data_IF_232286499061
#
_entry.id   IF_232286499061
#
_cell.length_a   1.000
_cell.length_b   1.000
_cell.length_c   1.000
_cell.angle_alpha   90.00
_cell.angle_beta   90.00
_cell.angle_gamma   90.00
#
_symmetry.space_group_name_H-M   'P 1'
#
loop_
_entity.id
_entity.type
_entity.pdbx_description
1 polymer ?
#
# COMPACT_ATOMS: atom_id res chain seq x y z
N UNK A 1 42.21 42.70 -5.71
CA UNK A 1 41.24 41.92 -4.82
C UNK A 1 42.80 40.23 -4.87
N UNK A 2 43.39 40.37 -3.72
CA UNK A 2 44.95 39.36 -3.93
C UNK A 2 43.93 38.11 -3.64
N UNK A 3 44.80 36.93 -4.25
CA UNK A 3 44.34 35.59 -4.44
C UNK A 3 44.57 34.65 -2.68
N UNK A 4 44.94 36.01 -2.11
CA UNK A 4 45.04 35.13 -0.69
C UNK A 4 43.50 35.58 -0.02
N UNK A 5 43.24 36.83 0.14
CA UNK A 5 41.97 36.73 0.39
C UNK A 5 40.72 35.81 -0.16
N UNK A 6 40.61 35.62 -1.48
CA UNK A 6 39.52 34.20 -1.40
C UNK A 6 40.06 32.99 -1.20
N UNK A 7 41.20 32.47 -0.45
CA UNK A 7 41.74 31.22 -0.11
C UNK A 7 41.18 31.38 1.73
N UNK A 8 40.66 32.86 2.08
CA UNK A 8 40.77 32.57 3.62
C UNK A 8 39.19 32.46 3.99
N UNK A 9 38.48 32.93 2.62
CA UNK A 9 37.06 32.95 2.22
C UNK A 9 36.86 30.99 2.15
N UNK A 10 37.63 30.63 1.91
CA UNK A 10 36.98 28.77 1.68
C UNK A 10 37.54 28.06 2.83
N UNK A 11 38.46 28.54 3.76
CA UNK A 11 39.25 28.00 4.80
C UNK A 11 38.12 28.51 6.74
N UNK A 12 37.09 29.24 6.03
CA UNK A 12 36.53 29.61 7.04
C UNK A 12 34.90 29.25 6.93
N UNK A 13 34.97 28.55 5.91
CA UNK A 13 33.41 27.79 5.79
C UNK A 13 33.46 26.67 6.90
N UNK A 14 32.19 27.35 8.54
CA UNK A 14 32.26 26.60 9.15
C UNK A 14 32.11 25.42 8.74
N UNK A 15 32.38 24.39 9.72
CA UNK A 15 32.24 22.70 9.68
C UNK A 15 30.82 22.04 9.67
N UNK A 16 30.27 23.11 10.39
CA UNK A 16 28.83 22.95 9.80
C UNK A 16 27.64 22.79 8.66
N UNK A 17 28.44 22.94 7.55
CA UNK A 17 27.80 22.80 6.25
C UNK A 17 27.91 21.31 5.62
N UNK A 18 28.74 20.49 6.69
CA UNK A 18 28.77 18.93 5.66
C UNK A 18 27.79 17.96 6.46
N UNK A 19 26.79 18.37 7.44
CA UNK A 19 25.70 17.68 8.32
C UNK A 19 24.80 18.17 7.02
N UNK A 20 24.51 18.93 6.00
CA UNK A 20 23.24 18.90 5.53
C UNK A 20 22.60 17.84 4.38
N UNK A 21 23.63 17.17 4.40
CA UNK A 21 23.30 16.17 3.20
C UNK A 21 23.05 14.80 3.93
N UNK A 22 22.76 14.84 4.84
CA UNK A 22 22.55 13.36 4.85
C UNK A 22 21.44 12.47 3.88
N UNK A 23 22.42 11.34 3.51
CA UNK A 23 21.49 10.90 2.36
C UNK A 23 20.00 10.15 2.59
N UNK A 24 20.23 9.65 4.14
CA UNK A 24 18.40 9.20 4.45
C UNK A 24 17.92 10.05 4.65
N UNK A 25 18.04 11.19 4.73
CA UNK A 25 17.45 12.81 4.45
C UNK A 25 15.71 12.93 3.24
N UNK A 26 17.01 12.20 2.25
CA UNK A 26 16.88 12.22 0.99
C UNK A 26 16.38 11.37 0.17
N UNK A 27 16.58 9.84 0.59
CA UNK A 27 15.62 8.55 0.21
C UNK A 27 14.63 8.19 0.95
N UNK A 28 13.47 7.60 0.12
CA UNK A 28 12.50 6.87 1.35
C UNK A 28 12.56 5.47 1.62
N UNK A 29 12.46 5.54 2.78
CA UNK A 29 13.24 4.01 3.87
C UNK A 29 12.02 3.04 2.78
N UNK A 30 13.18 2.27 2.27
CA UNK A 30 12.68 0.81 1.97
C UNK A 30 12.44 0.18 3.48
N UNK A 31 10.96 -0.39 3.78
CA UNK A 31 11.12 -1.75 4.59
C UNK A 31 11.32 -3.41 3.71
N UNK A 32 11.34 -4.20 4.71
CA UNK A 32 11.07 -5.61 4.07
C UNK A 32 9.66 -5.51 3.42
N UNK A 33 9.28 -5.69 2.26
CA UNK A 33 8.49 -5.92 1.39
C UNK A 33 6.75 -6.13 2.35
N UNK A 34 7.09 -7.58 3.29
CA UNK A 34 5.84 -7.79 4.03
C UNK A 34 5.73 -6.25 5.27
N UNK A 35 6.58 -5.62 5.44
CA UNK A 35 6.03 -4.89 6.34
C UNK A 35 5.51 -3.40 6.02
N UNK A 36 6.06 -2.73 4.47
CA UNK A 36 5.58 -2.24 3.98
C UNK A 36 4.22 -2.45 3.16
N UNK A 37 4.15 -3.72 3.25
CA UNK A 37 2.28 -4.12 2.48
C UNK A 37 1.32 -3.97 4.06
N UNK A 38 1.81 -4.33 4.90
CA UNK A 38 1.47 -4.05 6.12
C UNK A 38 1.12 -2.60 6.32
N UNK A 39 2.05 -1.64 6.57
CA UNK A 39 2.13 -0.60 6.29
C UNK A 39 1.34 0.31 5.56
N UNK A 40 1.14 -0.16 4.19
CA UNK A 40 0.05 0.33 3.29
C UNK A 40 -1.39 0.23 3.65
N UNK A 41 -1.58 -1.49 4.11
CA UNK A 41 -2.60 -1.78 4.44
C UNK A 41 -3.50 -1.10 5.43
N UNK A 42 -2.50 -0.83 6.75
CA UNK A 42 -2.77 0.06 7.81
C UNK A 42 -3.31 1.31 7.44
N UNK A 43 -2.58 1.76 6.69
CA UNK A 43 -2.77 3.64 6.51
C UNK A 43 -3.87 3.41 5.65
N UNK A 44 -4.12 2.54 4.67
CA UNK A 44 -5.07 2.45 3.59
C UNK A 44 -6.46 2.39 4.56
N UNK A 45 -6.49 1.36 5.50
CA UNK A 45 -8.04 1.28 6.36
C UNK A 45 -7.89 2.47 6.98
N UNK A 46 -7.11 3.31 7.26
CA UNK A 46 -7.43 4.61 8.14
C UNK A 46 -7.54 5.73 7.24
N UNK A 47 -7.28 5.87 6.18
CA UNK A 47 -7.66 6.90 4.88
C UNK A 47 -9.20 6.52 4.43
N UNK A 48 -9.47 5.46 4.06
CA UNK A 48 -10.73 4.71 3.58
C UNK A 48 -12.17 5.48 3.62
N UNK A 49 -12.36 5.95 5.03
CA UNK A 49 -13.60 6.98 5.25
C UNK A 49 -13.46 8.16 5.24
N UNK A 50 -12.35 9.14 4.23
CA UNK A 50 -11.96 10.28 3.22
C UNK A 50 -12.02 10.44 2.34
N UNK A 51 -11.40 9.16 2.02
CA UNK A 51 -10.85 9.26 0.55
C UNK A 51 -11.72 8.58 -0.26
N UNK A 52 -12.80 7.46 0.13
CA UNK A 52 -13.69 6.95 -0.65
C UNK A 52 -14.50 7.89 -2.50
N UNK A 53 -14.77 9.12 -1.70
CA UNK A 53 -15.58 9.60 -2.62
C UNK A 53 -14.94 10.68 -3.45
N UNK A 54 -13.24 10.59 -3.29
CA UNK A 54 -12.69 11.67 -4.17
C UNK A 54 -11.83 10.78 -5.56
N UNK A 55 -12.12 11.86 -6.60
CA UNK A 55 -11.65 11.20 -7.39
C UNK A 55 -9.62 11.84 -7.62
N UNK A 56 -9.23 10.50 -7.68
CA UNK A 56 -7.67 10.72 -7.40
C UNK A 56 -6.71 10.08 -8.81
N UNK A 57 -5.98 11.32 -9.24
CA UNK A 57 -4.73 11.38 -10.32
C UNK A 57 -3.90 10.42 -9.97
N UNK A 58 -3.31 9.88 -10.91
CA UNK A 58 -2.22 8.91 -10.52
C UNK A 58 -1.52 8.43 -11.78
N UNK A 59 0.05 8.21 -11.79
CA UNK A 59 0.88 7.76 -12.83
C UNK A 59 0.62 5.97 -13.16
N UNK A 60 0.25 5.33 -12.61
CA UNK A 60 0.18 3.73 -12.50
C UNK A 60 -0.87 3.67 -13.72
N UNK A 61 -0.20 2.56 -14.37
CA UNK A 61 -1.19 2.20 -15.14
C UNK A 61 -2.38 0.85 -14.62
N UNK A 62 -3.09 0.90 -15.25
CA UNK A 62 -4.59 -0.17 -14.46
C UNK A 62 -3.95 -1.52 -14.32
N UNK A 63 -3.24 -2.11 -15.57
CA UNK A 63 -2.71 -3.14 -15.05
C UNK A 63 -1.80 -3.33 -13.61
N UNK A 64 -1.06 -2.05 -13.20
CA UNK A 64 0.05 -2.18 -11.91
C UNK A 64 -1.06 -1.80 -10.85
N UNK A 65 -2.05 -1.48 -10.90
CA UNK A 65 -3.16 -0.79 -9.83
C UNK A 65 -3.52 -2.05 -9.86
N UNK A 66 -4.72 -2.88 -10.60
CA UNK A 66 -5.28 -4.09 -10.65
C UNK A 66 -4.06 -5.36 -9.64
N UNK A 67 -2.98 -5.22 -9.79
CA UNK A 67 -2.17 -5.78 -9.68
C UNK A 67 -1.73 -5.19 -7.85
N UNK A 68 -1.34 -4.48 -7.72
CA UNK A 68 -1.48 -3.54 -6.41
C UNK A 68 -2.32 -4.06 -5.64
N UNK A 69 -3.86 -4.01 -5.77
CA UNK A 69 -4.70 -3.98 -5.23
C UNK A 69 -4.88 -5.72 -5.02
N UNK A 70 -4.56 -6.47 -5.83
CA UNK A 70 -4.33 -7.98 -5.43
C UNK A 70 -3.51 -8.40 -4.69
N UNK A 71 -2.43 -8.00 -4.57
CA UNK A 71 -1.67 -8.23 -3.48
C UNK A 71 -2.02 -7.53 -1.98
N UNK A 72 -3.00 -6.36 -2.26
CA UNK A 72 -3.13 -5.97 -0.65
C UNK A 72 -4.32 -6.63 -0.37
N UNK A 73 -5.11 -7.25 -1.10
CA UNK A 73 -6.44 -8.18 -0.21
C UNK A 73 -5.75 -9.69 -0.09
N UNK A 74 -4.53 -10.34 -0.61
CA UNK A 74 -3.93 -11.24 -0.06
C UNK A 74 -3.75 -12.27 1.13
N UNK A 75 -3.33 -10.90 2.04
CA UNK A 75 -2.74 -10.62 3.46
C UNK A 75 -3.53 -10.95 4.64
N UNK A 76 -5.14 -10.62 4.01
CA UNK A 76 -5.92 -10.81 5.11
C UNK A 76 -6.65 -12.80 5.12
N UNK A 77 -5.97 -13.31 4.41
CA UNK A 77 -6.45 -15.23 4.46
C UNK A 77 -5.51 -15.98 4.81
N UNK A 78 -4.31 -15.45 5.49
CA UNK A 78 -3.05 -15.76 5.93
C UNK A 78 -2.94 -16.00 7.49
N UNK A 79 -3.77 -15.53 8.44
CA UNK A 79 -3.93 -15.83 9.98
C UNK A 79 -4.47 -17.12 9.96
N UNK A 80 -4.02 -17.82 9.79
CA UNK A 80 -4.48 -19.62 10.84
C UNK A 80 -4.96 -18.59 11.58
N UNK A 81 -6.51 -18.89 11.97
CA UNK A 81 -7.35 -18.75 12.98
C UNK A 81 -6.31 -19.81 13.79
N UNK A 82 -5.98 -19.31 15.04
CA UNK A 82 -4.91 -19.66 16.70
C UNK A 82 -6.40 -20.71 17.04
N UNK A 83 -6.33 -22.05 16.32
CA UNK A 83 -7.57 -22.77 17.25
C UNK A 83 -7.27 -22.86 18.24
N UNK A 84 -8.23 -22.78 19.04
CA UNK A 84 -8.09 -21.72 20.77
C UNK A 84 -7.81 -23.35 21.38
N UNK A 85 -6.56 -23.36 21.73
CA UNK A 85 -5.61 -24.38 22.07
C UNK A 85 -6.79 -24.74 23.10
N UNK A 86 -7.44 -26.09 23.29
CA UNK A 86 -8.19 -26.94 23.61
C UNK A 86 -7.60 -27.67 25.11
N UNK A 87 -6.63 -26.87 26.18
CA UNK A 87 -6.30 -27.46 26.99
C UNK A 87 -6.93 -26.59 28.31
N UNK A 88 -8.10 -27.19 28.56
CA UNK A 88 -8.52 -26.84 29.59
C UNK A 88 -9.76 -27.55 30.08
N UNK A 89 -9.56 -28.62 30.99
CA UNK A 89 -10.97 -29.42 31.63
C UNK A 89 -11.95 -28.89 31.70
N UNK A 90 -12.73 -30.04 31.15
CA UNK A 90 -13.98 -30.14 31.36
C UNK A 90 -14.67 -30.08 32.84
N UNK A 91 -15.24 -28.34 32.97
CA UNK A 91 -16.83 -28.46 33.98
C UNK A 91 -17.92 -28.40 32.82
N UNK A 92 -18.42 -29.50 33.15
CA UNK A 92 -19.61 -29.65 32.58
C UNK A 92 -20.82 -28.80 33.28
N UNK A 93 -21.64 -28.37 32.11
CA UNK A 93 -22.91 -27.91 32.40
C UNK A 93 -22.48 -26.12 32.25
N UNK A 94 -22.66 -26.26 31.04
CA UNK A 94 -22.82 -24.72 30.62
C UNK A 94 -23.56 -24.44 29.49
N UNK A 95 -24.77 -23.55 29.51
CA UNK A 95 -26.19 -23.41 28.65
C UNK A 95 -25.79 -22.89 27.55
N UNK A 96 -26.91 -24.08 26.19
CA UNK A 96 -26.57 -23.77 24.66
C UNK A 96 -26.66 -21.64 24.82
N UNK A 97 -25.50 -20.76 24.48
CA UNK A 97 -25.74 -19.42 23.80
C UNK A 97 -25.62 -19.92 22.17
N UNK A 98 -26.23 -19.28 21.43
CA UNK A 98 -26.06 -19.60 20.13
C UNK A 98 -24.81 -18.84 19.70
N UNK A 99 -24.25 -19.06 19.31
CA UNK A 99 -22.96 -18.42 18.52
C UNK A 99 -23.18 -17.95 16.97
N UNK A 100 -23.80 -16.96 17.71
CA UNK A 100 -24.14 -15.64 15.98
C UNK A 100 -23.23 -15.65 15.63
N UNK A 101 -23.45 -15.67 14.11
CA UNK A 101 -22.37 -15.90 12.92
C UNK A 101 -21.93 -14.36 12.68
N UNK A 102 -20.22 -14.37 12.78
CA UNK A 102 -19.50 -13.26 12.64
C UNK A 102 -19.19 -12.79 11.69
N UNK A 103 -20.34 -12.17 10.96
CA UNK A 103 -20.53 -11.95 9.62
C UNK A 103 -18.63 -10.89 9.59
N UNK A 104 -17.62 -11.55 9.18
CA UNK A 104 -16.54 -10.85 8.88
C UNK A 104 -17.07 -9.91 7.58
N UNK A 105 -17.42 -9.35 7.93
CA UNK A 105 -17.37 -8.15 6.76
C UNK A 105 -16.23 -7.84 5.67
N UNK A 106 -15.69 -8.29 4.71
CA UNK A 106 -15.09 -8.38 4.10
C UNK A 106 -14.56 -6.70 3.51
N UNK A 107 -14.07 -6.11 4.20
CA UNK A 107 -14.26 -4.79 4.37
C UNK A 107 -12.92 -4.59 2.96
N UNK A 108 -13.82 -3.96 1.93
CA UNK A 108 -13.15 -3.73 0.78
C UNK A 108 -12.84 -2.15 0.74
N UNK A 109 -11.48 -2.40 0.33
CA UNK A 109 -10.65 -0.96 0.32
C UNK A 109 -10.44 -0.27 -0.38
N UNK A 110 -10.38 0.83 -0.57
CA UNK A 110 -10.67 1.96 -2.05
C UNK A 110 -9.84 2.05 -2.66
N UNK A 111 -9.69 1.88 -3.68
CA UNK A 111 -8.79 2.12 -4.59
C UNK A 111 -7.95 3.54 -4.60
N UNK A 112 -9.07 4.24 -3.83
CA UNK A 112 -8.03 6.06 -3.23
C UNK A 112 -7.50 5.82 -2.29
N UNK A 113 -7.77 5.40 -1.23
CA UNK A 113 -7.26 4.70 0.00
C UNK A 113 -5.76 3.91 -0.23
N UNK A 114 -5.98 3.17 -0.83
CA UNK A 114 -4.52 2.04 -1.60
C UNK A 114 -3.29 3.19 -1.97
N UNK A 115 -4.22 3.96 -3.27
CA UNK A 115 -3.38 4.96 -4.10
C UNK A 115 -2.74 6.00 -2.67
N UNK A 116 -3.58 6.51 -2.06
CA UNK A 116 -3.17 7.67 -1.24
C UNK A 116 -1.69 7.49 -0.55
N UNK A 117 -2.06 6.42 0.27
CA UNK A 117 -1.54 4.93 1.35
C UNK A 117 0.08 5.04 -0.14
N UNK A 118 0.29 4.37 -1.01
CA UNK A 118 1.52 3.89 -1.85
C UNK A 118 1.91 5.32 -2.01
N UNK A 119 1.68 6.67 -2.04
CA UNK A 119 2.16 7.65 -2.42
C UNK A 119 2.62 9.00 -1.13
N UNK A 120 2.56 7.60 0.19
CA UNK A 120 3.08 8.27 1.64
C UNK A 120 2.45 9.22 1.86
N UNK A 121 0.89 9.48 1.97
CA UNK A 121 0.11 9.92 2.67
C UNK A 121 -0.76 9.50 3.59
N UNK A 122 -0.91 9.72 4.72
CA UNK A 122 -1.51 9.36 5.78
C UNK A 122 -1.76 10.67 6.46
N UNK A 123 -3.24 9.77 7.23
CA UNK A 123 -4.07 11.25 8.14
C UNK A 123 -3.64 11.97 9.15
N UNK A 124 -3.31 13.31 9.04
CA UNK A 124 -2.81 14.01 10.27
C UNK A 124 -3.51 13.78 11.83
N UNK A 125 -3.08 13.33 13.00
CA UNK A 125 -3.78 13.33 14.22
C UNK A 125 -4.37 14.53 14.42
N UNK A 126 -5.61 14.36 14.79
CA UNK A 126 -5.96 15.70 15.56
C UNK A 126 -5.48 16.40 16.51
N UNK A 127 -4.64 17.67 16.21
CA UNK A 127 -3.84 18.13 17.11
C UNK A 127 -4.56 18.01 18.82
N UNK A 128 -3.82 17.99 19.47
CA UNK A 128 -4.76 17.69 21.14
C UNK A 128 -4.56 19.26 21.62
N UNK A 129 -3.96 20.23 21.27
CA UNK A 129 -3.41 21.21 21.42
C UNK A 129 -4.67 22.43 21.53
N UNK A 130 -5.76 22.13 21.04
CA UNK A 130 -7.45 23.13 21.37
C UNK A 130 -8.16 22.28 22.57
N UNK A 131 -7.97 22.80 23.31
CA UNK A 131 -8.71 22.75 24.55
C UNK A 131 -10.21 23.73 24.85
N UNK A 132 -10.87 23.47 23.83
CA UNK A 132 -11.70 23.61 23.03
C UNK A 132 -12.84 22.69 22.71
N UNK A 133 -12.84 22.10 23.78
CA UNK A 133 -14.63 20.95 23.75
C UNK A 133 -15.57 21.17 22.86
N UNK A 134 -15.49 21.05 21.51
CA UNK A 134 -16.32 21.00 20.82
C UNK A 134 -16.50 19.18 20.62
N UNK A 135 -17.95 18.38 20.35
CA UNK A 135 -17.60 17.07 20.39
C UNK A 135 -17.11 16.49 19.18
N UNK A 136 -16.54 15.23 20.04
CA UNK A 136 -15.38 14.70 18.58
C UNK A 136 -16.49 14.12 17.69
N UNK A 137 -17.66 14.12 17.86
CA UNK A 137 -18.88 13.61 16.53
C UNK A 137 -18.49 14.77 15.47
N UNK A 138 -18.25 15.88 15.51
CA UNK A 138 -17.88 16.72 14.48
C UNK A 138 -16.74 16.73 13.36
N UNK A 139 -15.34 15.52 14.06
CA UNK A 139 -14.10 15.72 13.83
C UNK A 139 -14.55 14.32 12.68
N UNK A 140 -15.32 13.17 12.41
CA UNK A 140 -15.58 12.32 11.74
C UNK A 140 -15.98 13.06 9.97
N UNK A 141 -16.41 14.63 9.90
CA UNK A 141 -17.27 15.34 8.51
C UNK A 141 -15.35 14.94 7.98
N UNK A 142 -15.54 14.45 7.06
CA UNK A 142 -14.59 14.55 5.60
C UNK A 142 -14.22 16.06 5.60
N UNK A 143 -14.91 16.94 5.67
CA UNK A 143 -14.11 18.46 5.52
C UNK A 143 -13.76 19.07 5.91
N UNK A 144 -12.98 18.47 7.62
CA UNK A 144 -12.12 18.77 8.10
C UNK A 144 -10.91 18.04 8.07
N UNK A 145 -10.72 16.90 7.24
CA UNK A 145 -9.39 15.84 7.05
C UNK A 145 -8.48 16.41 7.01
N UNK A 146 -7.40 16.65 6.90
CA UNK A 146 -6.04 16.81 6.59
C UNK A 146 -5.17 15.58 5.78
N UNK A 147 -4.64 15.50 5.12
CA UNK A 147 -3.71 14.53 4.50
C UNK A 147 -2.14 14.94 4.98
N UNK A 148 -1.17 14.31 5.32
CA UNK A 148 -0.27 14.72 5.31
C UNK A 148 0.96 14.23 4.90
N UNK A 149 2.01 14.30 3.92
CA UNK A 149 2.90 13.54 3.49
C UNK A 149 4.10 13.41 4.34
N UNK A 150 4.66 11.85 4.96
CA UNK A 150 5.46 12.04 5.66
C UNK A 150 6.79 12.26 5.81
N UNK A 151 7.31 12.39 4.31
CA UNK A 151 8.66 12.86 3.96
C UNK A 151 8.76 14.16 3.55
N UNK A 152 7.74 14.82 3.00
CA UNK A 152 7.71 15.89 2.38
C UNK A 152 6.96 17.28 3.36
N UNK A 153 6.31 16.46 4.55
CA UNK A 153 5.37 17.40 5.45
C UNK A 153 4.61 18.05 4.70
N UNK A 154 3.63 18.01 3.49
CA UNK A 154 3.33 18.88 3.05
C UNK A 154 1.56 18.15 3.37
N UNK A 155 0.72 19.19 4.02
CA UNK A 155 -0.61 19.01 4.17
C UNK A 155 -1.53 19.53 3.15
N UNK A 156 -2.46 18.72 2.92
CA UNK A 156 -3.60 19.22 2.17
C UNK A 156 -4.98 19.08 2.53
N UNK A 157 -6.31 19.89 2.33
CA UNK A 157 -7.23 19.48 3.08
C UNK A 157 -8.34 18.88 1.85
N UNK A 158 -8.84 17.69 2.50
CA UNK A 158 -9.49 16.99 1.66
C UNK A 158 -11.09 17.82 1.14
N UNK A 159 -11.34 18.90 2.14
CA UNK A 159 -12.35 19.30 2.21
C UNK A 159 -12.39 20.17 0.04
N UNK A 160 -11.20 20.54 -0.84
CA UNK A 160 -11.00 21.46 -2.06
C UNK A 160 -11.01 19.60 -3.10
N UNK A 161 -11.34 19.18 -2.84
CA UNK A 161 -11.84 17.73 -3.77
C UNK A 161 -12.58 17.07 -3.48
N UNK A 162 -13.82 17.36 -2.36
CA UNK A 162 -15.03 16.91 -2.22
C UNK A 162 -16.08 17.53 -3.09
N UNK A 163 -16.62 16.46 -4.19
CA UNK A 163 -17.39 16.92 -4.77
C UNK A 163 -18.84 17.21 -4.52
N UNK A 164 -18.89 18.64 -4.92
CA UNK A 164 -20.12 19.25 -4.43
C UNK A 164 -21.09 18.49 -5.25
N UNK A 165 -21.65 17.43 -4.18
CA UNK A 165 -22.73 16.64 -4.63
C UNK A 165 -23.84 17.90 -5.15
N UNK A 166 -24.47 17.70 -6.50
CA UNK A 166 -25.52 18.67 -6.65
C UNK A 166 -27.08 18.42 -5.95
N UNK A 167 -27.00 18.97 -4.75
CA UNK A 167 -28.09 18.83 -3.78
C UNK A 167 -29.28 19.16 -5.04
N UNK A 168 -29.76 17.81 -5.04
CA UNK A 168 -30.95 17.80 -6.32
C UNK A 168 -31.99 19.10 -5.95
N UNK A 169 -31.40 20.02 -6.73
CA UNK A 169 -33.10 21.40 -7.13
C UNK A 169 -33.89 21.17 -6.01
N UNK A 170 -33.30 22.05 -5.28
CA UNK A 170 -34.40 22.52 -3.97
C UNK A 170 -35.60 22.77 -5.15
N UNK A 171 -36.34 21.66 -4.79
CA UNK A 171 -37.84 21.94 -5.26
C UNK A 171 -38.40 23.26 -4.84
N UNK A 172 -38.95 23.99 -6.02
CA UNK A 172 -39.46 25.06 -5.16
C UNK A 172 -41.13 25.10 -4.74
N UNK A 173 -40.95 24.04 -3.68
CA UNK A 173 -41.93 23.75 -3.19
C UNK A 173 -42.16 24.89 -2.28
N UNK A 174 -43.17 25.82 -2.54
CA UNK A 174 -43.59 26.94 -1.72
C UNK A 174 -44.51 28.24 -2.63
N UNK A 175 -45.06 27.46 -3.53
CA UNK A 175 -46.52 27.97 -4.02
C UNK A 175 -47.30 27.80 -2.88
N UNK A 176 -47.40 28.92 -2.04
CA UNK A 176 -48.50 28.62 -1.04
C UNK A 176 -48.93 29.73 0.11
N UNK A 177 -49.97 30.73 -0.05
CA UNK A 177 -50.74 31.57 0.87
C UNK A 177 -50.06 32.92 1.37
N UNK A 178 -50.83 33.36 0.93
CA UNK A 178 -50.58 34.82 1.69
C UNK A 178 -50.96 35.05 2.91
N UNK A 179 -50.30 35.55 4.06
CA UNK A 179 -50.88 36.56 4.54
C UNK A 179 -50.52 37.36 5.38
N UNK A 180 -51.12 38.42 5.59
CA UNK A 180 -50.15 39.59 5.84
C UNK A 180 -50.02 40.20 7.21
N UNK A 181 -48.99 40.78 7.20
CA UNK A 181 -48.40 41.37 8.57
C UNK A 181 -47.48 42.60 7.80
N UNK A 182 -48.25 43.95 8.26
CA UNK A 182 -47.40 44.89 7.27
C UNK A 182 -46.81 45.62 8.50
N UNK A 183 -45.62 46.11 8.39
CA UNK A 183 -44.61 46.55 9.66
C UNK A 183 -43.25 46.60 9.65
N UNK A 184 -42.57 48.03 9.22
CA UNK A 184 -41.29 48.10 9.74
C UNK A 184 -40.03 47.76 8.34
N UNK A 185 -40.11 48.64 7.00
CA UNK A 185 -38.87 49.58 6.56
C UNK A 185 -38.02 48.99 7.19
N UNK A 186 -36.34 48.33 6.78
CA UNK A 186 -35.27 48.48 5.96
C UNK A 186 -34.90 47.48 5.11
N UNK A 187 -34.43 48.18 3.84
CA UNK A 187 -34.05 47.37 2.57
C UNK A 187 -32.50 47.71 2.68
N UNK A 188 -31.88 46.78 3.48
CA UNK A 188 -30.44 46.19 3.08
C UNK A 188 -30.76 45.31 1.87
N UNK A 189 -30.52 45.94 0.66
CA UNK A 189 -30.04 45.33 -0.57
C UNK A 189 -28.71 44.67 -1.10
N UNK A 190 -28.02 44.22 -0.10
CA UNK A 190 -26.78 43.53 -0.09
C UNK A 190 -26.82 42.30 -1.48
N UNK A 191 -25.93 43.29 -2.66
CA UNK A 191 -25.93 42.15 -3.96
C UNK A 191 -25.72 40.53 -3.94
N UNK A 192 -26.38 39.91 -3.72
CA UNK A 192 -26.02 38.13 -3.73
C UNK A 192 -25.51 38.09 -5.14
N UNK A 193 -23.74 37.78 -4.62
CA UNK A 193 -23.04 37.62 -5.81
C UNK A 193 -23.71 36.61 -6.30
N UNK A 194 -23.85 36.04 -7.52
CA UNK A 194 -23.91 34.82 -8.32
C UNK A 194 -22.66 33.58 -7.75
N UNK A 195 -23.28 33.00 -7.43
CA UNK A 195 -22.26 31.45 -6.86
C UNK A 195 -21.91 31.03 -7.93
N UNK A 196 -20.86 31.30 -9.40
CA UNK A 196 -21.26 30.39 -10.15
C UNK A 196 -20.11 28.68 -9.45
N UNK A 197 -20.63 27.75 -9.70
CA UNK A 197 -19.73 26.61 -8.71
C UNK A 197 -18.33 26.43 -9.21
N UNK A 198 -17.96 26.76 -8.65
CA UNK A 198 -16.09 26.49 -9.09
C UNK A 198 -15.92 25.30 -9.50
N UNK A 199 -14.98 24.92 -10.37
CA UNK A 199 -14.83 23.93 -10.96
C UNK A 199 -14.33 23.04 -10.17
N UNK A 200 -14.96 21.61 -9.57
CA UNK A 200 -14.41 20.82 -8.97
C UNK A 200 -12.93 20.32 -9.35
N UNK A 201 -11.99 20.17 -8.61
CA UNK A 201 -10.51 19.56 -8.62
C UNK A 201 -10.18 18.27 -8.39
N UNK A 202 -9.82 17.46 -9.38
CA UNK A 202 -8.91 16.31 -8.75
C UNK A 202 -8.13 16.49 -8.29
N UNK A 203 -7.66 15.24 -7.11
CA UNK A 203 -6.61 15.23 -6.08
C UNK A 203 -5.32 14.39 -7.17
N UNK A 204 -4.66 15.23 -7.58
CA UNK A 204 -3.56 14.85 -8.05
C UNK A 204 -2.07 14.30 -6.74
N UNK A 205 -2.22 13.10 -7.01
CA UNK A 205 -1.07 12.84 -5.94
C UNK A 205 -0.06 13.15 -5.88
N UNK A 206 0.76 13.61 -7.60
CA UNK A 206 2.00 13.61 -7.69
C UNK A 206 1.91 15.41 -7.02
N UNK A 207 1.71 15.88 -8.24
CA UNK A 207 1.53 18.09 -7.61
C UNK A 207 1.37 18.17 -6.49
N UNK A 208 0.41 17.57 -5.74
CA UNK A 208 0.50 18.00 -4.32
C UNK A 208 1.67 17.72 -3.31
N UNK A 209 2.53 16.96 -3.34
CA UNK A 209 3.75 16.85 -3.16
C UNK A 209 4.60 18.06 -3.10
N UNK A 210 5.48 18.45 -2.58
CA UNK A 210 6.62 19.37 -2.30
C UNK A 210 7.78 19.19 -3.57
N UNK A 211 8.57 20.17 -4.30
CA UNK A 211 9.21 19.16 -5.72
C UNK A 211 10.35 18.80 -5.02
N UNK A 212 10.50 19.00 -4.08
CA UNK A 212 11.60 18.21 -3.61
C UNK A 212 11.42 16.88 -2.42
N UNK A 213 9.94 16.85 -2.70
CA UNK A 213 9.63 15.06 -2.01
C UNK A 213 10.15 13.72 -2.51
N UNK A 214 10.80 12.87 -2.10
CA UNK A 214 11.35 12.09 -2.19
C UNK A 214 10.54 11.04 -3.20
N UNK A 215 9.41 10.89 -2.89
CA UNK A 215 7.97 10.27 -3.69
C UNK A 215 8.26 11.09 -5.38
N UNK A 216 8.57 12.00 -5.56
CA UNK A 216 8.25 12.85 -6.75
C UNK A 216 9.94 13.15 -7.61
N UNK A 217 10.90 13.05 -6.69
CA UNK A 217 12.21 13.42 -6.85
C UNK A 217 12.86 11.99 -7.23
N UNK A 218 13.20 11.92 -8.16
CA UNK A 218 14.59 10.42 -8.64
C UNK A 218 15.67 11.23 -7.56
N UNK A 219 15.66 10.37 -6.12
CA UNK A 219 16.71 10.66 -5.26
C UNK A 219 16.69 8.68 -5.03
N UNK A 220 15.81 8.01 -4.46
CA UNK A 220 15.88 6.77 -4.51
C UNK A 220 16.72 5.56 -5.09
N UNK A 221 17.71 5.19 -4.35
CA UNK A 221 18.93 4.07 -5.29
C UNK A 221 18.35 3.31 -5.01
N UNK A 222 18.01 2.30 -5.73
CA UNK A 222 17.15 0.74 -5.10
C UNK A 222 19.17 -0.15 -4.74
N UNK A 223 18.77 -0.68 -4.27
CA UNK A 223 19.95 -1.71 -4.13
C UNK A 223 19.91 -2.27 -4.82
N UNK A 224 20.78 -2.78 -6.29
CA UNK A 224 20.75 -3.54 -6.82
C UNK A 224 21.24 -5.31 -6.38
N UNK A 225 20.22 -6.16 -6.22
CA UNK A 225 20.11 -7.36 -5.30
C UNK A 225 20.70 -8.28 -6.68
N UNK A 226 22.04 -8.46 -6.56
CA UNK A 226 23.05 -8.99 -7.43
C UNK A 226 22.21 -10.64 -8.07
N UNK A 227 21.21 -10.51 -8.45
CA UNK A 227 20.49 -11.88 -9.31
C UNK A 227 22.06 -12.58 -9.72
N UNK A 228 22.93 -13.29 -9.09
CA UNK A 228 23.91 -14.22 -9.67
C UNK A 228 23.29 -15.26 -11.20
N UNK A 229 23.01 -14.12 -12.28
CA UNK A 229 22.99 -15.17 -13.20
C UNK A 229 24.06 -15.75 -13.68
N UNK A 230 24.73 -16.88 -13.00
CA UNK A 230 25.72 -17.69 -13.84
C UNK A 230 26.12 -17.25 -15.62
N UNK A 231 27.12 -17.07 -15.85
CA UNK A 231 26.66 -17.08 -17.10
C UNK A 231 26.74 -18.39 -18.34
N UNK A 232 26.84 -19.31 -17.57
CA UNK A 232 27.25 -20.44 -18.86
C UNK A 232 25.89 -21.45 -18.41
N UNK A 233 25.17 -20.94 -19.34
CA UNK A 233 24.20 -21.82 -20.07
C UNK A 233 23.16 -21.60 -20.81
N UNK A 234 23.71 -20.79 -22.20
CA UNK A 234 22.46 -20.58 -23.09
C UNK A 234 22.24 -21.89 -24.04
N UNK A 235 21.10 -22.78 -23.64
CA UNK A 235 20.45 -23.40 -25.15
C UNK A 235 19.63 -23.62 -24.38
N UNK A 236 18.08 -23.04 -25.11
CA UNK A 236 16.49 -23.56 -24.98
C UNK A 236 15.77 -24.09 -24.45
N UNK A 237 15.09 -22.92 -23.66
CA UNK A 237 13.65 -22.82 -24.07
C UNK A 237 12.55 -21.58 -23.82
N UNK A 238 12.05 -21.67 -25.07
CA UNK A 238 10.78 -20.72 -25.43
C UNK A 238 9.86 -21.25 -24.35
N UNK A 239 8.56 -19.95 -23.63
CA UNK A 239 7.14 -19.94 -23.56
C UNK A 239 6.99 -18.58 -22.73
N UNK A 240 5.91 -18.58 -22.90
CA UNK A 240 5.54 -17.16 -22.08
C UNK A 240 6.25 -15.99 -21.98
N UNK A 241 5.42 -14.82 -22.53
CA UNK A 241 5.94 -13.31 -23.08
C UNK A 241 4.53 -12.91 -21.97
N UNK A 242 4.90 -12.90 -20.59
CA UNK A 242 4.45 -11.41 -19.57
C UNK A 242 5.75 -10.86 -19.46
N UNK A 243 5.69 -9.59 -20.21
CA UNK A 243 6.39 -8.36 -19.84
C UNK A 243 7.78 -8.37 -18.81
N UNK A 244 9.00 -8.31 -20.02
CA UNK A 244 9.99 -8.24 -18.92
C UNK A 244 9.35 -6.64 -18.37
N UNK A 245 10.02 -6.56 -17.12
CA UNK A 245 9.42 -5.60 -16.41
C UNK A 245 11.26 -4.71 -16.97
N UNK A 246 11.06 -3.67 -17.69
CA UNK A 246 11.78 -2.70 -18.01
C UNK A 246 12.71 -2.20 -16.14
N UNK A 247 13.07 -2.96 -15.43
CA UNK A 247 13.28 -2.65 -14.26
C UNK A 247 15.02 -2.76 -14.13
N UNK A 248 15.14 -3.74 -15.05
CA UNK A 248 16.88 -4.53 -14.88
C UNK A 248 17.96 -3.42 -15.47
N UNK A 249 17.02 -2.37 -16.40
CA UNK A 249 18.12 -1.55 -17.07
C UNK A 249 18.40 -0.20 -16.12
N UNK A 250 17.71 0.25 -14.93
CA UNK A 250 17.61 1.45 -14.51
C UNK A 250 18.59 1.08 -13.10
N UNK A 251 20.09 0.99 -13.65
CA UNK A 251 20.77 1.71 -12.53
C UNK A 251 21.42 2.89 -12.41
N UNK A 252 19.95 3.97 -11.28
CA UNK A 252 20.13 5.23 -11.90
C UNK A 252 18.79 5.47 -10.51
N UNK A 253 18.90 6.65 -9.97
CA UNK A 253 18.09 7.11 -8.99
C UNK A 253 16.79 7.05 -9.67
N UNK A 254 15.89 6.78 -9.15
CA UNK A 254 14.36 6.67 -9.11
C UNK A 254 13.38 7.16 -8.22
N UNK A 255 11.99 7.43 -8.92
CA UNK A 255 11.09 8.41 -7.98
C UNK A 255 10.90 6.62 -6.60
N UNK A 256 10.87 7.73 -5.65
CA UNK A 256 10.52 6.89 -4.55
C UNK A 256 9.13 6.05 -4.33
N UNK A 257 8.13 6.47 -5.14
CA UNK A 257 7.03 6.04 -5.08
C UNK A 257 7.47 4.67 -6.39
N UNK A 258 8.26 4.53 -7.33
CA UNK A 258 8.42 3.49 -8.16
C UNK A 258 9.33 2.10 -7.15
N UNK A 259 9.93 3.23 -6.12
CA UNK A 259 11.19 2.04 -4.89
C UNK A 259 10.04 1.33 -4.54
N UNK A 260 8.72 2.03 -4.20
CA UNK A 260 7.72 1.08 -2.74
C UNK A 260 7.13 0.06 -4.09
N UNK A 261 6.69 0.65 -4.97
CA UNK A 261 6.54 -0.53 -6.33
C UNK A 261 7.04 -1.78 -6.88
N UNK A 262 8.25 -1.46 -6.93
CA UNK A 262 9.32 -2.49 -7.40
C UNK A 262 10.00 -3.53 -5.98
N UNK A 263 9.11 -2.93 -4.66
CA UNK A 263 9.66 -3.73 -3.32
C UNK A 263 7.98 -4.25 -3.36
N UNK A 264 7.21 -4.25 -3.54
CA UNK A 264 5.46 -3.78 -3.02
C UNK A 264 4.88 -5.49 -4.26
N UNK A 265 4.72 -5.29 -5.59
CA UNK A 265 4.55 -5.95 -6.84
C UNK A 265 5.03 -7.46 -6.40
N UNK A 266 6.19 -7.39 -6.31
CA UNK A 266 6.49 -9.03 -6.29
C UNK A 266 6.72 -9.64 -5.28
N UNK A 267 6.49 -9.24 -4.01
CA UNK A 267 5.58 -10.13 -2.92
C UNK A 267 4.61 -10.74 -3.07
N UNK A 268 3.58 -9.82 -3.67
CA UNK A 268 2.61 -10.48 -4.28
C UNK A 268 2.27 -11.83 -5.56
N UNK A 269 3.56 -11.86 -6.08
CA UNK A 269 3.39 -12.63 -6.58
C UNK A 269 4.20 -14.24 -6.09
N UNK A 270 4.70 -14.12 -5.41
CA UNK A 270 6.06 -14.59 -4.38
C UNK A 270 5.05 -15.37 -3.71
N UNK A 271 4.44 -14.32 -2.90
CA UNK A 271 3.38 -15.19 -1.66
C UNK A 271 2.32 -16.04 -2.27
N UNK A 272 1.62 -15.36 -3.71
CA UNK A 272 0.90 -16.48 -4.24
C UNK A 272 1.58 -17.77 -4.57
N UNK A 273 2.89 -18.07 -5.14
CA UNK A 273 3.54 -19.02 -5.39
C UNK A 273 3.70 -20.10 -4.25
N UNK A 274 3.65 -19.34 -3.36
CA UNK A 274 4.00 -20.08 -1.17
C UNK A 274 2.94 -20.77 -0.66
N UNK A 275 1.51 -20.10 -1.48
CA UNK A 275 0.32 -21.16 -1.26
C UNK A 275 -0.42 -22.21 -1.63
N UNK A 276 -0.16 -21.29 -3.39
CA UNK A 276 -0.07 -22.96 -4.19
C UNK A 276 0.39 -24.31 -3.96
N UNK A 277 1.82 -24.13 -3.34
CA UNK A 277 2.74 -25.31 -2.55
C UNK A 277 1.89 -25.69 -2.06
N UNK A 278 2.02 -24.65 -0.52
CA UNK A 278 1.07 -25.40 0.40
C UNK A 278 0.07 -26.54 0.85
N UNK A 279 -1.11 -25.98 -0.32
CA UNK A 279 -2.33 -26.10 -0.56
C UNK A 279 -2.20 -28.01 -1.28
N UNK A 280 -0.92 -27.84 -1.99
CA UNK A 280 -0.78 -29.10 -2.76
C UNK A 280 0.16 -30.14 -1.27
N UNK A 281 1.27 -29.73 -0.73
CA UNK A 281 1.54 -30.15 0.42
C UNK A 281 1.38 -30.53 1.89
N UNK A 282 0.03 -30.15 2.04
CA UNK A 282 -0.20 -30.27 3.61
C UNK A 282 -1.32 -31.40 3.40
N UNK A 283 -1.62 -32.38 2.58
CA UNK A 283 -2.65 -33.21 2.65
C UNK A 283 -2.18 -34.20 3.40
N UNK A 284 -1.07 -34.58 4.01
CA UNK A 284 0.03 -35.82 4.48
C UNK A 284 -0.05 -36.00 5.59
N UNK A 285 -0.45 -34.65 6.57
CA UNK A 285 0.13 -35.06 7.98
C UNK A 285 -0.96 -34.96 8.91
N UNK A 286 -1.87 -35.67 8.39
CA UNK A 286 -2.71 -36.10 9.76
C UNK A 286 -3.28 -37.57 10.29
N UNK A 287 -1.91 -37.78 10.80
CA UNK A 287 -1.47 -38.62 11.00
C UNK A 287 -0.42 -38.61 12.37
N UNK A 288 -1.08 -38.86 13.75
CA UNK A 288 -0.58 -39.07 14.48
C UNK A 288 1.47 -38.43 15.15
N UNK A 289 1.46 -37.97 15.81
CA UNK A 289 2.14 -37.21 17.22
C UNK A 289 3.10 -38.82 17.44
N UNK A 290 4.25 -38.81 17.38
CA UNK A 290 4.84 -39.22 18.14
C UNK A 290 6.75 -39.69 17.19
N UNK A 291 7.57 -38.93 16.83
CA UNK A 291 9.04 -39.15 16.43
C UNK A 291 9.58 -38.10 15.80
N UNK A 292 10.23 -37.15 16.25
CA UNK A 292 10.90 -36.22 15.57
C UNK A 292 12.17 -36.82 15.28
N UNK A 293 12.49 -37.82 15.52
CA UNK A 293 13.85 -38.57 14.71
C UNK A 293 13.87 -39.66 13.69
N UNK A 294 12.63 -39.87 13.20
CA UNK A 294 12.09 -40.94 11.96
C UNK A 294 11.80 -39.76 10.60
N UNK A 295 11.26 -38.76 11.03
CA UNK A 295 11.16 -37.45 9.61
C UNK A 295 11.75 -37.73 8.48
N UNK A 296 13.49 -37.21 9.48
CA UNK A 296 14.50 -37.19 8.23
C UNK A 296 14.66 -38.26 7.34
N UNK A 297 14.12 -39.61 8.03
CA UNK A 297 14.41 -40.48 7.41
C UNK A 297 13.94 -40.75 6.13
N UNK A 298 12.42 -40.63 6.30
CA UNK A 298 11.12 -40.63 5.10
C UNK A 298 11.27 -39.74 4.14
N UNK A 299 11.86 -38.41 4.75
CA UNK A 299 12.28 -37.31 3.44
C UNK A 299 13.37 -38.01 2.43
N UNK A 300 14.37 -38.54 3.35
CA UNK A 300 15.70 -38.69 2.45
C UNK A 300 14.91 -40.01 1.46
N UNK A 301 13.93 -40.86 1.96
CA UNK A 301 13.54 -41.66 1.07
C UNK A 301 12.63 -41.39 0.08
N UNK A 302 11.65 -40.29 0.43
CA UNK A 302 11.09 -39.68 -0.94
C UNK A 302 11.97 -38.77 -1.92
N UNK A 303 12.74 -38.31 -1.42
CA UNK A 303 13.91 -37.71 -2.42
C UNK A 303 14.56 -39.18 -2.91
N UNK A 304 14.96 -40.02 -2.31
CA UNK A 304 15.40 -41.21 -3.38
C UNK A 304 14.91 -41.66 -4.33
N UNK A 305 13.55 -42.03 -3.84
CA UNK A 305 12.47 -42.59 -4.85
C UNK A 305 12.20 -41.76 -6.06
N UNK A 306 12.15 -40.38 -5.87
CA UNK A 306 11.81 -39.63 -6.52
C UNK A 306 12.76 -39.48 -7.85
N UNK A 307 13.92 -39.40 -7.13
CA UNK A 307 15.35 -40.21 -8.00
C UNK A 307 15.39 -41.49 -8.49
N UNK A 308 15.26 -42.24 -7.75
CA UNK A 308 14.98 -43.70 -8.55
C UNK A 308 14.02 -43.94 -9.24
N UNK A 309 12.87 -43.17 -9.35
CA UNK A 309 11.51 -43.16 -10.26
C UNK A 309 12.32 -42.60 -11.93
N UNK A 310 12.60 -41.15 -11.69
CA UNK A 310 12.99 -39.96 -12.24
C UNK A 310 14.22 -40.28 -12.87
N UNK A 311 15.42 -40.50 -12.06
CA UNK A 311 16.88 -40.67 -12.40
C UNK A 311 16.61 -41.73 -13.30
N UNK A 312 16.92 -42.85 -13.28
CA UNK A 312 17.05 -44.42 -13.86
C UNK A 312 16.26 -44.12 -15.57
N UNK A 313 15.18 -43.05 -15.44
CA UNK A 313 14.72 -43.12 -16.89
C UNK A 313 15.77 -42.03 -17.77
N UNK A 314 15.83 -40.94 -17.20
CA UNK A 314 16.41 -39.72 -17.94
C UNK A 314 18.13 -40.21 -18.33
N UNK A 315 18.75 -41.13 -16.92
CA UNK A 315 19.86 -42.19 -17.24
C UNK A 315 19.87 -42.49 -18.24
N UNK A 316 18.42 -43.78 -18.83
CA UNK A 316 18.53 -44.88 -20.07
C UNK A 316 18.17 -44.37 -21.34
N UNK A 317 17.55 -42.99 -21.02
CA UNK A 317 17.59 -42.17 -22.26
C UNK A 317 18.86 -41.34 -22.74
N UNK A 318 19.73 -41.05 -21.74
CA UNK A 318 20.56 -40.19 -22.14
C UNK A 318 22.00 -41.53 -22.70
N UNK A 319 21.85 -42.62 -21.99
CA UNK A 319 22.75 -43.84 -22.64
C UNK A 319 22.62 -44.20 -23.68
N UNK A 320 20.81 -44.71 -24.40
CA UNK A 320 20.31 -44.70 -25.51
C UNK A 320 20.99 -44.01 -26.47
N UNK A 321 20.48 -42.49 -26.08
CA UNK A 321 21.50 -41.26 -26.87
C UNK A 321 22.97 -41.75 -27.76
N UNK A 322 23.61 -42.00 -26.50
CA UNK A 322 24.98 -42.54 -26.76
C UNK A 322 25.17 -43.59 -27.66
N UNK A 323 24.54 -44.32 -27.46
CA UNK A 323 24.41 -45.82 -28.46
C UNK A 323 23.88 -45.77 -29.67
N UNK A 324 23.17 -45.11 -30.19
CA UNK A 324 22.06 -44.63 -31.42
C UNK A 324 20.92 -44.47 -30.99
#
# INVERSE_FOLDING_TARGET
>A
MSREAANALIEKQPQGLTRQCDASRYCAPLKTPTAMVKDLKSNARTLEPFVSDIAIRHPLTPSQLSSLKKTMLYEESTHPSEVPSKDGDTNAMDVDDPVAPTIQVKQHLSEAAILASLFGWSLVPPSTSATNRRPMHLFTKRESALLQCELCQRRVGLWAFTPLKPEESASPSGAGAANGSEGSTQPSSSPTRPKKPLPQRQFDLLKEHRSYCPYVVKSTILPTISTSSDPKTRLSRSSSSLSHRNVATASGPMEGWRAVLSVVLPFGMAQRQKTEYDVFGQNDANTGEASEQSQEADNVRDMVAGVKEHGGRELLKYVKGLLG
#
